data_IF_124379286639
#
_entry.id   IF_124379286639
#
_cell.length_a   1.000
_cell.length_b   1.000
_cell.length_c   1.000
_cell.angle_alpha   90.00
_cell.angle_beta   90.00
_cell.angle_gamma   90.00
#
_symmetry.space_group_name_H-M   'P 1'
#
loop_
_entity.id
_entity.type
_entity.pdbx_description
1 polymer ?
#
# COMPACT_ATOMS: atom_id res chain seq x y z
N UNK A 1 -8.39 -5.62 28.16
CA UNK A 1 -8.02 -5.18 26.24
C UNK A 1 -8.35 -3.92 26.61
N UNK A 2 -7.39 -3.12 26.26
CA UNK A 2 -7.67 -1.72 26.12
C UNK A 2 -8.52 -1.40 25.02
N UNK A 3 -9.76 -0.61 24.92
CA UNK A 3 -10.18 -0.15 24.38
C UNK A 3 -9.64 0.65 23.20
N UNK A 4 -10.09 0.48 21.63
CA UNK A 4 -9.24 1.27 20.99
C UNK A 4 -10.61 2.39 21.27
N UNK A 5 -9.66 3.44 20.56
CA UNK A 5 -10.38 4.59 20.15
C UNK A 5 -10.80 5.62 21.66
N UNK A 6 -11.18 6.50 21.27
CA UNK A 6 -11.92 7.87 22.29
C UNK A 6 -13.31 7.89 22.39
N UNK A 7 -13.84 8.30 23.57
CA UNK A 7 -15.23 8.86 23.73
C UNK A 7 -15.40 9.77 23.20
N UNK A 8 -16.71 10.29 23.12
CA UNK A 8 -17.27 11.97 22.83
C UNK A 8 -16.42 12.64 23.32
N UNK A 9 -16.26 14.02 22.48
CA UNK A 9 -15.17 14.89 22.46
C UNK A 9 -15.70 15.86 24.17
N UNK A 10 -15.24 16.34 24.92
CA UNK A 10 -15.57 16.21 26.45
C UNK A 10 -15.77 18.21 26.61
N UNK A 11 -16.46 18.79 26.80
CA UNK A 11 -16.68 20.14 26.60
C UNK A 11 -16.95 20.98 25.48
N UNK A 12 -16.81 22.10 24.84
CA UNK A 12 -17.18 23.37 23.74
C UNK A 12 -16.67 22.35 22.52
N UNK A 13 -17.29 22.46 21.40
CA UNK A 13 -16.55 22.10 20.46
C UNK A 13 -15.19 22.56 19.23
N UNK A 14 -14.51 22.30 19.34
CA UNK A 14 -13.82 23.78 18.28
C UNK A 14 -14.22 23.59 17.02
N UNK A 15 -14.00 25.09 16.74
CA UNK A 15 -14.03 25.44 15.17
C UNK A 15 -12.94 24.96 14.08
N UNK A 16 -12.60 23.57 13.92
CA UNK A 16 -11.58 23.19 13.34
C UNK A 16 -12.38 22.28 11.87
N UNK A 17 -12.24 22.39 10.44
CA UNK A 17 -12.80 21.94 9.70
C UNK A 17 -12.52 20.55 9.47
N UNK A 18 -11.13 20.23 10.17
CA UNK A 18 -10.81 19.02 10.00
C UNK A 18 -11.28 18.23 10.52
N UNK A 19 -12.67 18.26 11.41
CA UNK A 19 -12.79 17.58 13.07
C UNK A 19 -14.26 16.88 12.28
N UNK A 20 -14.52 15.53 12.72
CA UNK A 20 -16.63 15.58 12.11
C UNK A 20 -17.31 15.11 13.08
N UNK A 21 -18.18 16.15 13.09
CA UNK A 21 -19.12 16.20 13.78
C UNK A 21 -19.94 15.26 14.55
N UNK A 22 -19.99 14.07 13.69
CA UNK A 22 -20.24 12.41 14.13
C UNK A 22 -19.18 12.16 15.29
N UNK A 23 -17.80 12.17 15.01
CA UNK A 23 -16.84 11.49 15.61
C UNK A 23 -16.61 12.44 17.09
N UNK A 24 -17.44 13.24 17.02
CA UNK A 24 -17.48 14.65 18.00
C UNK A 24 -18.13 13.89 19.00
N UNK A 25 -19.76 13.93 18.94
CA UNK A 25 -20.56 13.65 18.96
C UNK A 25 -20.18 12.03 20.06
N UNK A 26 -20.06 10.74 19.26
CA UNK A 26 -20.55 9.47 19.76
C UNK A 26 -19.15 9.27 20.14
N UNK A 27 -18.09 9.97 19.92
CA UNK A 27 -16.57 8.75 20.57
C UNK A 27 -16.42 8.38 18.72
N UNK A 28 -14.75 8.45 19.08
CA UNK A 28 -13.92 7.52 17.40
C UNK A 28 -13.27 6.79 18.02
N UNK A 29 -13.94 5.21 17.46
CA UNK A 29 -13.48 3.95 17.67
C UNK A 29 -12.84 3.54 16.61
N UNK A 30 -12.37 4.03 15.64
CA UNK A 30 -11.38 4.17 14.38
C UNK A 30 -9.97 3.49 15.24
N UNK A 31 -9.33 2.89 14.29
CA UNK A 31 -7.59 2.66 14.75
C UNK A 31 -6.81 3.15 13.86
N UNK A 32 -7.16 4.71 14.23
CA UNK A 32 -5.85 5.48 13.75
C UNK A 32 -5.12 6.14 14.40
N UNK A 33 -3.83 6.74 14.46
CA UNK A 33 -3.10 7.48 15.32
C UNK A 33 -3.92 8.23 16.13
N UNK A 34 -3.13 8.85 17.47
CA UNK A 34 -3.59 9.65 18.33
C UNK A 34 -3.99 10.79 17.98
N UNK A 35 -2.96 11.43 16.64
CA UNK A 35 -3.33 12.67 16.13
C UNK A 35 -4.66 13.00 14.98
N UNK A 36 -4.85 11.76 14.84
CA UNK A 36 -5.92 11.99 13.68
C UNK A 36 -7.32 11.73 14.53
N UNK A 37 -7.43 11.78 15.93
CA UNK A 37 -8.97 11.50 16.33
C UNK A 37 -9.76 12.26 15.90
N UNK A 38 -11.05 12.18 16.17
CA UNK A 38 -11.77 13.02 15.45
C UNK A 38 -11.91 13.58 14.18
N UNK A 39 -10.56 12.96 13.14
CA UNK A 39 -10.64 13.44 12.08
C UNK A 39 -11.48 13.35 11.19
N UNK A 40 -12.47 13.56 9.87
CA UNK A 40 -12.54 13.45 8.86
C UNK A 40 -12.28 12.29 8.21
N UNK A 41 -12.25 11.59 7.72
CA UNK A 41 -11.30 10.96 6.28
C UNK A 41 -10.55 11.47 5.45
N UNK A 42 -11.59 12.16 5.08
CA UNK A 42 -10.79 12.99 4.17
C UNK A 42 -9.50 14.28 3.95
N UNK A 43 -10.21 14.54 5.57
CA UNK A 43 -8.66 15.10 6.23
C UNK A 43 -7.49 14.82 6.64
N UNK A 44 -7.79 13.19 7.16
CA UNK A 44 -6.67 12.11 7.47
C UNK A 44 -5.74 11.77 6.21
N UNK A 45 -6.70 11.66 5.03
CA UNK A 45 -5.91 11.60 3.70
C UNK A 45 -5.35 12.72 2.97
N UNK A 46 -5.53 14.21 3.10
CA UNK A 46 -5.22 15.28 2.81
C UNK A 46 -3.73 15.51 3.48
N UNK A 47 -3.80 14.64 5.00
CA UNK A 47 -2.01 15.14 5.37
C UNK A 47 -1.16 14.37 5.57
N UNK A 48 -1.92 12.91 5.67
CA UNK A 48 -1.31 11.67 5.01
C UNK A 48 -0.08 12.26 3.45
N UNK A 49 -1.25 12.74 2.48
CA UNK A 49 -0.50 13.30 1.14
C UNK A 49 0.53 14.06 0.88
N UNK A 50 0.85 14.71 2.15
CA UNK A 50 1.81 16.27 2.41
C UNK A 50 3.39 15.26 2.47
N UNK A 51 3.11 14.20 2.95
CA UNK A 51 4.34 13.47 3.34
C UNK A 51 4.78 12.14 3.03
N UNK A 52 3.95 11.59 2.00
CA UNK A 52 4.06 9.92 0.99
C UNK A 52 5.27 9.97 0.94
N UNK A 53 5.55 8.81 0.84
CA UNK A 53 6.72 8.41 0.26
C UNK A 53 6.56 8.49 -1.28
N UNK A 54 7.68 8.60 -2.13
CA UNK A 54 7.12 8.56 -3.96
C UNK A 54 7.34 6.97 -3.60
N UNK A 55 7.71 6.15 -3.35
CA UNK A 55 7.51 4.58 -3.23
C UNK A 55 6.04 4.63 -3.98
N UNK A 56 5.86 3.37 -4.69
CA UNK A 56 4.56 2.87 -4.60
C UNK A 56 4.71 1.26 -4.80
N UNK A 57 3.67 0.61 -4.62
CA UNK A 57 3.54 -1.26 -4.40
C UNK A 57 2.24 -1.46 -5.73
N UNK A 58 3.05 -2.11 -6.44
CA UNK A 58 2.28 -2.96 -7.60
C UNK A 58 1.81 -4.56 -6.89
N UNK A 59 0.63 -5.10 -6.46
CA UNK A 59 0.49 -6.14 -6.20
C UNK A 59 -0.18 -7.01 -7.74
N UNK A 60 0.31 -8.08 -8.51
CA UNK A 60 -0.62 -9.00 -9.57
C UNK A 60 -1.46 -9.89 -8.88
N UNK A 61 -2.93 -9.62 -9.52
CA UNK A 61 -3.88 -10.31 -8.85
C UNK A 61 -4.71 -11.52 -9.91
N UNK A 62 -3.77 -12.30 -10.69
CA UNK A 62 -4.09 -13.12 -11.76
C UNK A 62 -4.49 -14.15 -11.20
N UNK A 63 -4.75 -14.74 -10.11
CA UNK A 63 -5.55 -15.62 -8.91
C UNK A 63 -5.97 -14.98 -7.93
N UNK A 64 -6.68 -16.07 -6.74
CA UNK A 64 -7.10 -15.42 -5.40
C UNK A 64 -5.86 -15.50 -4.84
N UNK A 65 -5.27 -14.34 -4.79
CA UNK A 65 -4.62 -13.98 -3.46
C UNK A 65 -5.02 -13.47 -2.26
N UNK A 66 -4.33 -14.21 -1.50
CA UNK A 66 -4.76 -13.97 0.07
C UNK A 66 -3.77 -13.13 1.01
N UNK A 67 -2.92 -12.75 0.47
CA UNK A 67 -1.86 -11.79 1.11
C UNK A 67 -1.74 -10.70 0.50
N UNK A 68 -2.61 -9.96 -0.48
CA UNK A 68 -2.33 -8.70 -1.10
C UNK A 68 -3.49 -7.61 -0.26
N UNK A 69 -3.53 -8.05 0.83
CA UNK A 69 -4.28 -7.05 1.73
C UNK A 69 -3.24 -7.39 2.67
N UNK A 70 -2.16 -7.70 3.41
CA UNK A 70 -1.06 -7.71 4.21
C UNK A 70 0.02 -6.50 3.53
N UNK A 71 0.11 -7.08 2.04
CA UNK A 71 1.47 -6.16 1.35
C UNK A 71 0.53 -4.68 1.71
N UNK A 72 -0.76 -4.19 1.57
CA UNK A 72 -1.24 -3.06 1.16
C UNK A 72 -1.12 -2.53 2.85
N UNK A 73 -1.52 -3.36 3.68
CA UNK A 73 -1.19 -2.73 4.83
C UNK A 73 0.43 -2.23 5.47
N UNK A 74 0.91 -3.36 4.88
CA UNK A 74 2.61 -3.14 5.46
C UNK A 74 2.73 -1.51 4.44
N UNK A 75 2.24 -1.31 2.97
CA UNK A 75 2.54 -0.13 2.81
C UNK A 75 1.73 0.66 2.75
N UNK A 76 0.83 0.86 3.79
CA UNK A 76 0.01 2.32 4.75
C UNK A 76 1.19 2.35 5.64
N UNK A 77 1.87 1.46 5.95
CA UNK A 77 3.06 1.87 7.75
C UNK A 77 3.79 2.40 7.03
N UNK A 78 4.43 2.17 5.41
CA UNK A 78 5.69 3.33 5.25
C UNK A 78 5.16 4.18 4.14
N UNK A 79 3.75 4.61 4.48
CA UNK A 79 2.96 6.05 4.00
C UNK A 79 3.41 5.62 2.46
N UNK A 80 3.37 4.80 1.79
CA UNK A 80 3.89 4.87 0.28
C UNK A 80 2.54 5.73 -0.69
N UNK A 81 2.95 6.17 -1.43
CA UNK A 81 2.11 7.14 -2.53
C UNK A 81 0.59 6.46 -3.06
N UNK A 82 0.88 5.45 -3.60
CA UNK A 82 -0.27 4.59 -4.09
C UNK A 82 0.11 3.67 -3.88
N UNK A 83 -0.87 2.26 -4.07
CA UNK A 83 -0.94 1.05 -4.89
C UNK A 83 -1.42 0.35 -5.39
N UNK A 84 -1.44 -0.45 -6.41
CA UNK A 84 -1.98 -0.78 -7.24
C UNK A 84 -2.38 -2.46 -7.34
N UNK A 85 -3.55 -2.56 -8.03
CA UNK A 85 -3.74 -3.79 -8.20
C UNK A 85 -4.31 -4.26 -9.85
N UNK A 86 -3.11 -5.35 -9.96
CA UNK A 86 -2.87 -5.41 -11.51
C UNK A 86 -3.99 -6.45 -12.03
N UNK A 87 -4.56 -6.71 -12.99
CA UNK A 87 -5.17 -7.88 -12.91
C UNK A 87 -6.71 -7.57 -12.58
N UNK A 88 -7.14 -8.58 -11.69
CA UNK A 88 -8.68 -8.63 -11.21
C UNK A 88 -9.10 -7.82 -10.57
N UNK A 89 -9.83 -6.83 -10.49
CA UNK A 89 -10.39 -5.62 -9.61
C UNK A 89 -10.57 -5.96 -8.44
N UNK A 90 -11.74 -7.24 -8.13
CA UNK A 90 -11.74 -7.22 -6.90
C UNK A 90 -10.55 -8.46 -5.88
N UNK A 91 -10.20 -7.89 -4.82
CA UNK A 91 -8.92 -8.52 -4.41
C UNK A 91 -9.37 -8.40 -2.34
N UNK A 92 -8.77 -9.40 -1.56
CA UNK A 92 -9.59 -9.51 -0.28
C UNK A 92 -8.84 -8.53 0.57
N UNK A 93 -9.90 -8.20 1.09
CA UNK A 93 -9.05 -6.46 2.07
C UNK A 93 -9.28 -7.03 3.09
N UNK A 94 -9.48 -8.02 3.62
CA UNK A 94 -9.33 -8.78 5.07
C UNK A 94 -8.12 -8.66 5.68
N UNK A 95 -7.15 -8.63 5.19
CA UNK A 95 -5.30 -8.83 5.91
C UNK A 95 -5.14 -7.53 5.59
N UNK A 96 -5.74 -6.13 5.05
CA UNK A 96 -5.34 -4.74 4.96
C UNK A 96 -6.06 -3.91 6.03
N UNK A 97 -6.91 -5.04 7.08
CA UNK A 97 -7.64 -3.93 8.23
C UNK A 97 -7.70 -2.84 8.50
N UNK A 98 -8.29 -2.56 7.02
CA UNK A 98 -9.28 -0.96 6.66
C UNK A 98 -8.01 0.32 6.28
N UNK A 99 -6.87 -0.20 6.07
CA UNK A 99 -5.56 0.63 6.52
C UNK A 99 -6.09 1.30 4.76
N UNK A 100 -6.48 0.54 3.96
CA UNK A 100 -6.49 0.51 2.59
C UNK A 100 -7.65 1.49 2.07
N UNK A 101 -8.19 2.01 2.96
CA UNK A 101 -8.91 3.41 2.78
C UNK A 101 -8.40 4.18 3.13
N UNK A 102 -7.09 4.82 3.88
CA UNK A 102 -6.70 6.26 3.81
C UNK A 102 -5.13 5.93 2.62
N UNK A 103 -5.17 5.50 1.81
CA UNK A 103 -4.34 4.80 0.60
C UNK A 103 -4.82 5.03 -0.61
N UNK A 104 -3.94 5.85 -1.48
CA UNK A 104 -5.05 5.84 -3.28
C UNK A 104 -4.73 4.28 -3.77
N UNK A 105 -5.70 3.67 -4.05
CA UNK A 105 -6.33 2.24 -4.87
C UNK A 105 -5.74 2.96 -6.34
N UNK A 106 -5.24 2.28 -6.77
CA UNK A 106 -4.84 2.10 -8.58
C UNK A 106 -5.50 0.80 -9.14
N UNK A 107 -6.08 0.63 -10.02
CA UNK A 107 -6.16 -0.32 -11.21
C UNK A 107 -6.21 -0.54 -12.49
N UNK A 108 -5.16 -1.70 -12.99
CA UNK A 108 -4.71 -1.64 -14.05
C UNK A 108 -5.20 -3.34 -14.49
N UNK A 109 -5.49 -3.06 -15.69
CA UNK A 109 -6.21 -4.34 -16.52
C UNK A 109 -5.33 -5.38 -16.91
N UNK A 110 -3.92 -5.03 -17.05
CA UNK A 110 -2.80 -5.41 -17.71
C UNK A 110 -1.94 -5.35 -16.71
N UNK A 111 -0.31 -5.95 -17.18
CA UNK A 111 0.73 -5.52 -16.89
C UNK A 111 1.44 -4.08 -17.80
N UNK A 112 1.37 -4.42 -19.03
CA UNK A 112 1.55 -2.97 -19.70
C UNK A 112 0.93 -1.95 -19.39
N UNK A 113 -0.30 -1.96 -18.89
CA UNK A 113 -1.03 -0.40 -18.04
C UNK A 113 -0.43 -0.23 -17.10
N UNK A 114 -0.08 -1.07 -16.37
CA UNK A 114 1.13 -0.51 -15.06
C UNK A 114 2.23 0.08 -15.21
N UNK A 115 2.96 -0.94 -16.81
CA UNK A 115 4.25 0.08 -17.14
C UNK A 115 4.37 1.07 -17.49
N UNK A 116 3.12 1.66 -18.65
CA UNK A 116 2.53 2.56 -19.24
C UNK A 116 2.76 3.72 -17.70
N UNK A 117 2.02 3.77 -17.27
CA UNK A 117 1.79 4.46 -15.97
C UNK A 117 3.29 4.98 -15.05
N UNK A 118 4.17 3.73 -14.91
CA UNK A 118 5.36 3.60 -14.29
C UNK A 118 6.55 5.13 -14.97
N UNK A 119 6.27 4.39 -16.42
CA UNK A 119 7.00 5.27 -17.46
C UNK A 119 6.41 6.97 -17.18
N UNK A 120 4.99 7.37 -17.40
CA UNK A 120 4.29 8.32 -17.84
C UNK A 120 4.89 9.37 -16.11
N UNK A 121 4.62 8.68 -15.15
CA UNK A 121 5.43 9.15 -13.47
C UNK A 121 6.59 9.45 -13.46
N UNK A 122 7.39 8.15 -14.66
CA UNK A 122 8.86 8.49 -13.92
C UNK A 122 9.31 7.68 -12.95
N UNK A 123 8.47 6.44 -12.79
CA UNK A 123 8.88 5.59 -11.77
C UNK A 123 9.78 4.83 -12.53
N UNK A 124 10.27 4.24 -11.31
CA UNK A 124 11.17 2.81 -11.52
C UNK A 124 10.63 1.68 -11.25
N UNK A 125 10.49 0.85 -12.10
CA UNK A 125 9.72 -0.24 -12.54
C UNK A 125 11.06 -1.39 -11.98
N UNK A 126 10.47 -1.87 -10.48
CA UNK A 126 11.42 -2.94 -10.20
C UNK A 126 11.11 -4.13 -9.19
N UNK A 127 10.82 -5.15 -10.17
CA UNK A 127 10.56 -6.61 -9.97
C UNK A 127 10.68 -6.96 -8.35
N UNK A 128 10.00 -7.66 -7.31
CA UNK A 128 10.41 -8.31 -6.53
C UNK A 128 9.86 -9.82 -6.63
N UNK A 129 10.95 -10.34 -6.81
CA UNK A 129 10.49 -11.90 -7.11
C UNK A 129 11.79 -12.65 -6.70
N UNK A 130 12.11 -14.43 -6.18
CA UNK A 130 13.13 -15.30 -6.26
C UNK A 130 13.49 -16.01 -7.20
N UNK A 131 13.49 -15.50 -8.41
CA UNK A 131 13.60 -16.28 -9.68
C UNK A 131 15.41 -16.11 -10.52
N UNK A 132 15.70 -16.87 -10.73
CA UNK A 132 17.23 -16.86 -11.18
C UNK A 132 17.93 -15.64 -12.23
N UNK A 133 19.25 -14.96 -11.72
CA UNK A 133 19.26 -13.27 -11.87
C UNK A 133 18.77 -12.41 -10.91
N UNK A 134 18.08 -12.80 -9.87
CA UNK A 134 17.24 -11.53 -9.38
C UNK A 134 18.82 -11.03 -8.32
N UNK A 135 18.67 -10.08 -7.78
CA UNK A 135 19.42 -8.89 -6.81
C UNK A 135 19.14 -9.17 -5.67
N UNK A 136 20.07 -9.99 -4.38
CA UNK A 136 19.72 -9.58 -3.15
C UNK A 136 19.41 -7.75 -2.65
N UNK A 137 18.04 -7.46 -2.30
CA UNK A 137 17.98 -6.41 -2.33
C UNK A 137 18.62 -5.84 -1.12
N UNK A 138 19.27 -5.90 0.15
CA UNK A 138 19.88 -5.38 0.94
C UNK A 138 21.43 -4.50 0.71
N UNK A 139 21.71 -5.06 -0.61
CA UNK A 139 22.53 -4.38 -1.60
C UNK A 139 22.42 -3.52 -2.10
N UNK A 140 20.62 -3.16 -3.02
CA UNK A 140 20.34 -2.83 -4.12
C UNK A 140 20.20 -1.49 -3.62
N UNK A 141 20.47 -0.57 -4.52
CA UNK A 141 20.18 0.87 -4.25
C UNK A 141 18.80 1.73 -4.66
N UNK A 142 18.24 1.28 -3.83
CA UNK A 142 16.42 1.44 -4.49
C UNK A 142 16.13 2.92 -4.61
N UNK A 143 15.82 3.23 -5.97
CA UNK A 143 15.21 4.54 -5.98
C UNK A 143 14.06 5.41 -5.29
N UNK A 144 14.61 6.39 -4.68
CA UNK A 144 13.13 6.89 -4.32
C UNK A 144 11.82 7.29 -4.61
N UNK A 145 12.08 7.21 -6.01
CA UNK A 145 10.63 7.21 -6.96
C UNK A 145 10.65 5.73 -7.70
N UNK A 146 10.20 4.48 -6.86
CA UNK A 146 10.29 3.68 -7.21
C UNK A 146 9.16 2.46 -7.54
N UNK A 147 8.09 1.53 -8.02
CA UNK A 147 7.51 1.35 -8.64
C UNK A 147 7.65 -0.43 -7.90
N UNK A 148 7.74 -1.06 -6.99
CA UNK A 148 8.01 -2.47 -6.37
C UNK A 148 6.69 -3.27 -7.07
N UNK A 149 6.93 -4.51 -7.74
CA UNK A 149 5.80 -4.87 -8.28
C UNK A 149 5.94 -6.55 -7.82
N UNK A 150 5.38 -6.97 -6.74
CA UNK A 150 4.98 -8.41 -6.16
C UNK A 150 4.26 -9.22 -7.38
N UNK A 151 4.83 -10.23 -7.69
CA UNK A 151 3.76 -11.12 -8.15
C UNK A 151 2.99 -12.09 -7.40
N UNK A 152 1.87 -13.05 -8.04
CA UNK A 152 0.84 -13.75 -7.48
C UNK A 152 1.55 -14.60 -6.33
N UNK A 153 0.70 -15.25 -5.33
CA UNK A 153 1.14 -16.00 -4.30
C UNK A 153 1.34 -17.48 -5.30
N UNK A 154 3.00 -18.57 -5.53
CA UNK A 154 2.60 -19.55 -6.43
C UNK A 154 3.35 -19.51 -7.67
N UNK A 155 3.39 -18.92 -8.46
CA UNK A 155 3.28 -18.46 -9.80
C UNK A 155 4.73 -17.21 -9.62
N UNK A 156 4.73 -16.52 -8.79
CA UNK A 156 5.65 -15.08 -8.76
C UNK A 156 5.01 -14.38 -9.90
N UNK A 157 6.01 -13.66 -10.22
CA UNK A 157 5.74 -12.42 -10.94
C UNK A 157 5.86 -13.21 -12.57
N UNK A 158 4.55 -12.32 -13.44
CA UNK A 158 4.44 -12.70 -14.56
C UNK A 158 5.58 -12.49 -15.50
N UNK A 159 5.76 -13.06 -16.78
CA UNK A 159 6.49 -12.96 -17.74
C UNK A 159 6.87 -11.61 -18.09
N UNK A 160 6.02 -11.08 -18.59
CA UNK A 160 5.53 -10.02 -19.06
C UNK A 160 6.18 -8.70 -18.03
N UNK A 161 5.91 -9.20 -16.58
CA UNK A 161 6.63 -8.07 -15.62
C UNK A 161 7.41 -8.39 -15.26
N UNK A 162 8.17 -9.31 -15.39
CA UNK A 162 9.69 -9.83 -15.52
C UNK A 162 10.55 -9.17 -16.12
N UNK A 163 10.32 -9.13 -17.85
CA UNK A 163 10.31 -8.65 -19.27
C UNK A 163 10.38 -6.81 -19.14
N UNK A 164 9.04 -6.53 -18.37
CA UNK A 164 9.64 -5.06 -18.24
C UNK A 164 10.39 -4.41 -16.76
N UNK A 165 10.77 -4.90 -16.19
CA UNK A 165 11.60 -4.97 -14.74
C UNK A 165 13.12 -3.85 -15.56
N UNK A 166 13.37 -3.16 -14.42
CA UNK A 166 14.71 -2.54 -14.49
C UNK A 166 15.33 -3.53 -14.04
N UNK A 167 15.06 -4.37 -12.75
CA UNK A 167 15.98 -5.19 -11.95
C UNK A 167 14.72 -6.06 -11.58
N UNK A 168 15.10 -7.40 -11.12
CA UNK A 168 14.21 -7.87 -10.07
C UNK A 168 15.50 -8.89 -9.22
N UNK A 169 14.70 -8.12 -7.91
CA UNK A 169 15.27 -7.65 -6.12
C UNK A 169 14.87 -8.98 -5.83
N UNK A 170 15.43 -9.63 -4.62
CA UNK A 170 14.94 -10.91 -3.65
C UNK A 170 15.34 -10.39 -2.26
N UNK A 171 14.63 -10.81 -1.06
CA UNK A 171 15.14 -10.65 0.03
C UNK A 171 16.04 -11.73 -0.06
N UNK A 172 17.38 -11.89 0.70
CA UNK A 172 17.79 -13.44 1.26
C UNK A 172 17.30 -14.66 2.10
N UNK A 173 17.05 -15.05 1.22
CA UNK A 173 16.28 -16.67 2.59
C UNK A 173 17.21 -17.51 2.80
N UNK A 174 17.21 -17.42 4.27
CA UNK A 174 18.31 -18.62 4.66
C UNK A 174 17.87 -19.93 5.21
N UNK A 175 16.10 -20.23 4.74
CA UNK A 175 15.34 -21.03 5.07
C UNK A 175 15.51 -22.40 4.23
N UNK A 176 14.20 -23.31 4.20
CA UNK A 176 14.93 -24.50 3.58
C UNK A 176 13.83 -24.45 2.42
N UNK A 177 12.78 -23.22 1.89
CA UNK A 177 12.09 -23.11 1.16
C UNK A 177 12.30 -22.40 0.36
N UNK A 178 11.87 -22.37 -1.16
CA UNK A 178 11.76 -21.79 -1.93
C UNK A 178 10.28 -21.59 -2.14
#
# INVERSE_FOLDING_TARGET
MNEIGVGPWDGEWPDDPHLDPELLRDGDRRNVEDRYRYWRHDAIVADLDTCRNPLEIAVENWSHDFNIGSVIRTANAFNVRAFHIVGRRRWNRRGAMVTDRYQHELHHPTVDSLVMYARDRGLAYIGVDNVPGSIPIEGYALPRAALLVFGGEGPGLSEEARDAAEAIVHITQFGSTR
#
